data_IF_642713316389
#
_entry.id   IF_642713316389
#
_cell.length_a   1.000
_cell.length_b   1.000
_cell.length_c   1.000
_cell.angle_alpha   90.00
_cell.angle_beta   90.00
_cell.angle_gamma   90.00
#
_symmetry.space_group_name_H-M   'P 1'
#
loop_
_entity.id
_entity.type
_entity.pdbx_description
1 polymer ?
#
# COMPACT_ATOMS: atom_id res chain seq x y z
N UNK A 1 13.54 2.04 20.89
CA UNK A 1 13.51 1.82 19.48
C UNK A 1 13.14 2.74 19.04
N UNK A 2 14.13 3.67 17.85
CA UNK A 2 13.61 4.81 18.17
C UNK A 2 12.38 5.14 17.17
N UNK A 3 11.50 4.02 16.04
CA UNK A 3 10.43 4.60 15.37
C UNK A 3 8.92 4.33 16.55
N UNK A 4 9.31 3.62 17.83
CA UNK A 4 8.70 3.18 19.13
C UNK A 4 8.43 4.33 19.87
N UNK A 5 9.31 5.27 19.87
CA UNK A 5 10.06 6.41 20.76
C UNK A 5 8.47 7.68 20.52
N UNK A 6 8.24 8.24 21.69
CA UNK A 6 7.22 9.37 21.07
C UNK A 6 7.91 10.68 21.19
N UNK A 7 7.37 11.57 20.22
CA UNK A 7 7.78 13.14 19.58
C UNK A 7 8.98 12.44 18.32
N UNK A 8 9.29 13.20 17.75
CA UNK A 8 10.18 13.45 16.72
C UNK A 8 11.53 14.24 17.20
N UNK A 9 12.68 13.19 17.48
CA UNK A 9 14.07 13.98 17.20
C UNK A 9 14.41 13.74 16.12
N UNK A 10 15.03 14.23 15.22
CA UNK A 10 16.50 13.81 14.31
C UNK A 10 17.46 13.25 14.63
N UNK A 11 18.16 11.79 13.86
CA UNK A 11 19.32 11.40 14.05
C UNK A 11 20.10 12.70 13.76
N UNK A 12 21.52 11.97 14.42
CA UNK A 12 22.69 12.93 14.39
C UNK A 12 23.01 12.89 12.70
N UNK A 13 23.11 12.41 12.16
CA UNK A 13 23.29 12.26 10.95
C UNK A 13 22.41 12.68 9.86
N UNK A 14 21.28 13.60 10.37
CA UNK A 14 20.21 14.45 9.93
C UNK A 14 21.12 16.13 9.95
N UNK A 15 22.26 16.38 10.72
CA UNK A 15 22.40 17.63 11.09
C UNK A 15 24.00 17.46 11.28
N UNK A 16 24.86 16.39 10.18
CA UNK A 16 26.36 16.81 11.02
C UNK A 16 26.77 17.58 11.50
N UNK A 17 26.30 19.34 11.17
CA UNK A 17 27.53 20.36 11.28
C UNK A 17 26.60 20.75 12.55
N UNK A 18 26.32 20.01 13.51
CA UNK A 18 25.44 20.15 15.07
C UNK A 18 25.38 19.35 15.37
N UNK A 19 27.30 19.64 15.45
CA UNK A 19 27.96 19.14 16.66
C UNK A 19 27.86 19.78 18.37
N UNK A 20 26.86 19.45 18.88
CA UNK A 20 26.56 19.45 20.36
C UNK A 20 27.23 20.06 20.65
N UNK A 21 27.17 21.76 21.37
CA UNK A 21 28.03 22.20 22.60
C UNK A 21 27.26 23.16 23.34
N UNK A 22 25.77 22.63 23.38
CA UNK A 22 24.83 23.59 24.41
C UNK A 22 24.51 22.71 25.26
N UNK A 23 25.70 22.30 26.48
CA UNK A 23 25.42 22.35 27.87
C UNK A 23 23.58 22.20 28.54
N UNK A 24 22.77 22.48 27.88
CA UNK A 24 21.72 22.37 28.96
C UNK A 24 20.99 20.60 29.19
N UNK A 25 21.83 20.50 30.85
CA UNK A 25 21.30 18.79 31.10
C UNK A 25 19.89 18.52 30.95
N UNK A 26 19.27 19.25 30.48
CA UNK A 26 17.82 18.41 30.03
C UNK A 26 18.12 18.45 28.19
N UNK A 27 18.38 18.45 27.84
CA UNK A 27 18.19 18.25 26.24
C UNK A 27 18.11 16.95 26.00
N UNK A 28 16.96 16.44 25.09
CA UNK A 28 16.96 14.99 24.79
C UNK A 28 18.59 14.94 23.27
N UNK A 29 19.50 13.88 23.91
CA UNK A 29 20.37 13.25 23.08
C UNK A 29 19.94 12.50 21.56
N UNK A 30 20.40 13.39 20.64
CA UNK A 30 19.53 12.81 19.32
C UNK A 30 20.21 11.66 19.14
N UNK A 31 19.90 10.66 18.40
CA UNK A 31 20.16 9.43 18.11
C UNK A 31 21.28 9.08 17.10
N UNK A 32 21.76 8.10 17.00
CA UNK A 32 22.32 7.95 15.93
C UNK A 32 22.20 6.85 15.28
N UNK A 33 22.44 6.63 13.85
CA UNK A 33 22.21 5.43 12.85
C UNK A 33 23.48 5.36 11.88
N UNK A 34 24.54 5.57 12.13
CA UNK A 34 25.55 6.02 10.89
C UNK A 34 25.80 4.84 10.10
N UNK A 35 25.75 3.81 9.93
CA UNK A 35 24.88 2.78 9.00
C UNK A 35 23.93 2.63 7.95
N UNK A 36 23.09 3.06 8.68
CA UNK A 36 21.53 2.98 8.40
C UNK A 36 21.31 4.21 7.36
N UNK A 37 21.99 5.65 7.89
CA UNK A 37 21.86 6.46 7.16
C UNK A 37 22.79 7.01 6.27
N UNK A 38 23.73 6.17 5.97
CA UNK A 38 24.71 5.94 4.83
C UNK A 38 24.29 5.33 4.00
N UNK A 39 23.52 4.29 4.43
CA UNK A 39 22.93 3.15 3.17
C UNK A 39 21.53 3.77 2.68
N UNK A 40 20.88 5.03 3.09
CA UNK A 40 19.81 5.44 2.94
C UNK A 40 20.24 6.79 1.77
N UNK A 41 21.29 7.37 2.22
CA UNK A 41 22.04 8.11 1.37
C UNK A 41 22.46 7.97 -0.06
N UNK A 42 23.06 6.54 0.24
CA UNK A 42 23.23 5.72 -1.09
C UNK A 42 22.33 5.00 -2.23
N UNK A 43 20.98 5.41 -1.45
CA UNK A 43 19.94 4.52 -2.35
C UNK A 43 19.45 5.76 -3.24
N UNK A 44 19.40 7.03 -1.68
CA UNK A 44 18.94 8.62 -2.76
C UNK A 44 19.99 8.86 -3.54
N UNK A 45 21.16 8.73 -3.91
CA UNK A 45 22.18 8.72 -5.17
C UNK A 45 22.03 8.10 -6.16
N UNK A 46 21.48 6.87 -5.79
CA UNK A 46 21.41 5.88 -6.96
C UNK A 46 20.12 5.97 -7.66
N UNK A 47 19.21 6.38 -7.04
CA UNK A 47 17.92 6.10 -7.85
C UNK A 47 17.20 7.90 -7.26
N UNK A 48 17.79 8.83 -7.38
CA UNK A 48 17.11 10.16 -6.70
C UNK A 48 16.18 10.20 -5.71
N UNK A 49 14.81 9.39 -6.10
CA UNK A 49 14.15 9.80 -5.20
C UNK A 49 13.39 8.50 -4.95
N UNK A 50 13.43 8.41 -3.71
CA UNK A 50 12.65 6.65 -3.15
C UNK A 50 11.78 6.98 -2.08
N UNK A 51 10.95 5.76 -2.47
CA UNK A 51 9.79 5.61 -1.04
C UNK A 51 10.54 4.63 -0.38
N UNK A 52 10.27 4.99 1.17
CA UNK A 52 10.59 4.03 2.27
C UNK A 52 9.34 3.45 2.74
N UNK A 53 9.16 1.67 3.31
CA UNK A 53 8.68 0.86 3.52
C UNK A 53 9.06 0.14 4.88
N UNK A 54 8.77 -0.43 5.43
CA UNK A 54 8.99 -1.41 6.87
C UNK A 54 8.46 -2.66 5.86
N UNK A 55 8.73 -4.21 6.27
CA UNK A 55 8.19 -5.41 6.01
C UNK A 55 7.36 -5.25 4.79
N UNK A 56 5.74 -4.40 5.49
CA UNK A 56 4.23 -4.60 5.29
C UNK A 56 3.65 -3.33 5.03
N UNK A 57 4.14 -1.93 5.51
CA UNK A 57 3.49 -1.11 5.54
C UNK A 57 4.06 0.37 4.69
N UNK A 58 3.62 0.66 3.82
CA UNK A 58 3.93 1.86 3.38
C UNK A 58 3.52 3.45 4.04
N UNK A 59 4.23 4.81 4.35
CA UNK A 59 4.25 5.83 5.33
C UNK A 59 2.93 7.07 4.56
N UNK A 60 2.21 6.25 4.22
CA UNK A 60 1.15 6.96 3.13
C UNK A 60 -0.14 7.97 3.98
N UNK A 61 -0.32 7.36 4.85
CA UNK A 61 -0.96 8.23 6.05
C UNK A 61 -0.17 9.65 6.74
N UNK A 62 1.11 9.35 6.75
CA UNK A 62 2.27 10.52 7.09
C UNK A 62 2.18 11.12 5.84
N UNK A 63 2.07 11.61 4.68
CA UNK A 63 2.22 12.37 3.57
C UNK A 63 1.76 13.49 4.05
N UNK A 64 1.07 14.32 4.92
CA UNK A 64 0.84 15.42 5.23
C UNK A 64 2.12 15.95 6.18
N UNK A 65 2.97 15.24 6.14
CA UNK A 65 4.39 15.64 7.00
C UNK A 65 5.35 16.45 6.39
N UNK A 66 4.93 16.26 4.86
CA UNK A 66 5.76 16.56 3.87
C UNK A 66 5.20 17.80 3.26
N UNK A 67 5.73 19.20 3.19
CA UNK A 67 5.70 19.63 2.59
C UNK A 67 4.66 20.04 1.26
N UNK A 68 4.56 19.10 0.34
CA UNK A 68 4.48 18.84 -0.76
C UNK A 68 3.29 18.17 -0.69
N UNK A 69 2.86 17.16 0.41
CA UNK A 69 2.12 16.16 0.38
C UNK A 69 1.63 15.17 -0.49
N UNK A 70 3.51 14.47 0.16
CA UNK A 70 4.13 13.13 -0.92
C UNK A 70 4.76 12.08 0.01
N UNK A 71 5.17 10.73 -0.31
CA UNK A 71 5.91 10.06 0.58
C UNK A 71 7.21 10.11 -0.19
N UNK A 72 7.74 10.39 -1.00
CA UNK A 72 8.77 10.72 -1.66
C UNK A 72 9.78 11.22 -1.20
N UNK A 73 10.81 10.71 -0.96
CA UNK A 73 12.14 11.37 -0.05
C UNK A 73 13.24 11.45 -1.32
N UNK A 74 13.95 12.91 -1.25
CA UNK A 74 15.19 13.04 -1.93
C UNK A 74 16.15 13.69 -0.81
N UNK A 75 15.63 13.40 0.71
CA UNK A 75 16.46 13.37 2.03
C UNK A 75 16.40 12.76 2.97
N UNK A 76 17.50 12.46 4.06
CA UNK A 76 17.92 11.93 4.91
C UNK A 76 16.89 12.09 6.43
N UNK A 77 16.29 13.30 5.64
CA UNK A 77 15.59 14.10 7.17
C UNK A 77 13.82 13.55 6.56
N UNK A 78 13.79 13.23 5.46
CA UNK A 78 11.97 13.15 5.05
C UNK A 78 11.87 11.84 5.13
N UNK A 79 12.80 10.26 4.90
CA UNK A 79 13.18 9.37 5.20
C UNK A 79 12.37 9.13 6.32
N UNK A 80 13.42 9.52 8.08
CA UNK A 80 13.21 9.25 8.86
C UNK A 80 11.76 10.14 9.52
N UNK A 81 11.13 11.12 8.87
CA UNK A 81 10.02 11.86 9.13
C UNK A 81 9.06 11.37 8.87
N UNK A 82 9.07 10.51 7.73
CA UNK A 82 8.14 9.95 7.19
C UNK A 82 7.84 8.60 7.98
N UNK A 83 8.45 7.46 8.25
CA UNK A 83 8.45 6.59 9.06
C UNK A 83 7.81 6.71 10.63
N UNK A 84 8.48 7.84 11.18
CA UNK A 84 8.49 8.08 12.14
C UNK A 84 7.20 8.82 12.55
N UNK A 85 6.05 9.50 11.78
CA UNK A 85 4.94 10.28 11.70
C UNK A 85 3.92 9.70 11.05
N UNK A 86 4.35 8.22 10.60
CA UNK A 86 3.05 6.89 10.00
C UNK A 86 2.36 6.22 11.72
N UNK A 87 1.01 6.39 11.40
CA UNK A 87 0.47 5.34 12.59
C UNK A 87 0.48 3.72 11.79
N UNK A 88 0.46 3.85 10.53
CA UNK A 88 0.36 2.46 10.31
C UNK A 88 2.30 1.79 10.11
N UNK A 89 2.92 2.42 10.07
CA UNK A 89 4.35 1.94 10.46
C UNK A 89 4.43 2.02 12.07
N UNK A 90 3.66 2.33 12.84
CA UNK A 90 3.25 2.00 14.13
C UNK A 90 2.64 1.04 14.77
N UNK A 91 1.32 1.28 13.54
CA UNK A 91 0.68 -0.06 14.25
C UNK A 91 1.75 -1.50 13.44
N UNK A 92 2.28 -1.39 12.44
CA UNK A 92 3.27 -2.51 12.17
C UNK A 92 3.56 -3.51 13.49
N UNK A 93 4.87 -1.83 13.99
CA UNK A 93 5.50 -2.07 14.70
C UNK A 93 5.01 -2.99 16.08
N UNK A 94 3.66 -3.00 16.37
CA UNK A 94 2.85 -3.02 17.57
C UNK A 94 2.11 -4.33 16.91
N UNK A 95 2.66 -4.74 16.27
CA UNK A 95 2.09 -6.48 15.81
C UNK A 95 0.52 -6.50 14.96
N UNK A 96 0.13 -5.22 14.92
CA UNK A 96 -1.18 -5.25 14.00
C UNK A 96 -0.69 -5.96 12.59
N UNK A 97 0.42 -6.21 12.33
CA UNK A 97 1.03 -7.54 10.84
C UNK A 97 -0.13 -8.77 11.09
N UNK A 98 0.22 -8.98 12.22
CA UNK A 98 0.18 -10.29 12.95
C UNK A 98 -1.55 -10.68 13.56
N UNK A 99 -2.90 -9.49 13.39
CA UNK A 99 -4.09 -9.43 13.52
C UNK A 99 -4.63 -10.26 12.56
N UNK A 100 -5.02 -11.10 13.39
CA UNK A 100 -6.55 -11.92 12.13
C UNK A 100 -5.38 -13.66 11.82
N UNK A 101 -4.19 -13.79 11.95
CA UNK A 101 -3.45 -14.86 12.38
C UNK A 101 -3.85 -16.26 12.88
N UNK A 102 -4.45 -17.26 12.38
CA UNK A 102 -4.54 -18.18 13.17
C UNK A 102 -3.52 -19.23 13.99
N UNK A 103 -2.33 -18.71 13.15
CA UNK A 103 -0.90 -19.37 14.21
C UNK A 103 -0.36 -18.29 15.16
N UNK A 104 0.16 -18.70 15.80
CA UNK A 104 1.15 -17.53 16.86
C UNK A 104 2.14 -16.55 16.14
N UNK A 105 2.43 -15.34 16.18
CA UNK A 105 3.08 -14.40 15.80
C UNK A 105 4.32 -15.39 15.98
N UNK A 106 5.54 -15.01 14.75
CA UNK A 106 6.45 -15.32 15.17
C UNK A 106 7.41 -14.66 16.53
N UNK A 107 8.37 -16.10 16.79
CA UNK A 107 9.02 -15.48 18.32
C UNK A 107 9.92 -14.25 18.24
N UNK A 108 10.21 -14.33 16.85
CA UNK A 108 10.79 -12.77 16.78
C UNK A 108 10.92 -12.13 15.18
N UNK A 109 10.50 -11.19 15.02
CA UNK A 109 10.80 -10.81 13.54
C UNK A 109 12.17 -9.82 13.23
N UNK A 110 12.60 -10.34 12.05
CA UNK A 110 13.23 -9.45 11.31
C UNK A 110 13.31 -8.20 10.59
N UNK A 111 13.06 -7.08 11.05
CA UNK A 111 13.10 -6.13 9.93
C UNK A 111 13.48 -5.74 9.22
N UNK A 112 12.92 -5.26 8.12
CA UNK A 112 13.76 -4.42 7.10
C UNK A 112 13.04 -3.30 6.65
N UNK A 113 14.21 -2.27 6.26
CA UNK A 113 13.56 -0.80 5.69
C UNK A 113 14.07 -1.38 4.15
N UNK A 114 12.61 -1.33 3.37
CA UNK A 114 12.87 -1.16 1.86
C UNK A 114 12.69 0.23 1.21
N UNK A 115 13.61 0.42 0.40
CA UNK A 115 13.73 1.77 -0.31
C UNK A 115 13.48 1.85 -1.84
N UNK A 116 12.18 1.79 -2.03
CA UNK A 116 11.51 1.74 -3.49
C UNK A 116 12.26 3.07 -4.38
N UNK A 117 12.68 2.62 -5.36
CA UNK A 117 12.89 3.52 -6.60
C UNK A 117 11.67 4.48 -6.60
N UNK A 118 11.21 5.59 -6.51
CA UNK A 118 9.93 6.23 -7.14
C UNK A 118 9.89 6.18 -8.84
N UNK A 119 8.98 5.53 -9.51
CA UNK A 119 8.72 5.48 -10.56
C UNK A 119 7.52 6.37 -10.77
N UNK A 120 7.47 6.81 -11.87
CA UNK A 120 5.84 7.60 -12.48
C UNK A 120 5.11 6.03 -12.83
N UNK A 121 3.92 5.92 -12.10
CA UNK A 121 3.50 4.67 -12.39
C UNK A 121 1.99 5.44 -13.01
N UNK A 122 1.33 5.06 -14.59
CA UNK A 122 -0.04 5.57 -14.96
C UNK A 122 -1.05 5.18 -14.30
N UNK A 123 -1.63 5.55 -13.17
CA UNK A 123 -2.82 4.72 -12.74
C UNK A 123 -4.05 4.06 -13.42
N UNK A 124 -4.02 4.74 -14.61
CA UNK A 124 -5.09 3.82 -15.44
C UNK A 124 -4.14 2.43 -15.66
N UNK A 125 -3.23 2.27 -15.73
CA UNK A 125 -2.70 0.83 -16.17
C UNK A 125 -2.46 0.14 -14.98
N UNK A 126 -2.83 0.69 -13.71
CA UNK A 126 -2.65 -0.44 -12.22
C UNK A 126 -4.03 -1.28 -12.45
N UNK A 127 -3.62 -2.96 -11.78
CA UNK A 127 -4.99 -3.76 -11.98
C UNK A 127 -3.94 -4.45 -10.45
N UNK A 128 -5.33 -5.06 -9.81
CA UNK A 128 -5.18 -6.11 -8.85
C UNK A 128 -5.51 -6.99 -9.13
N UNK A 129 -4.87 -8.46 -8.79
CA UNK A 129 -4.95 -9.53 -8.89
C UNK A 129 -5.41 -10.43 -7.94
N UNK A 130 -6.29 -11.41 -7.62
CA UNK A 130 -6.82 -12.24 -6.76
C UNK A 130 -6.23 -13.83 -7.30
N UNK A 131 -5.71 -14.13 -6.19
CA UNK A 131 -5.14 -15.12 -6.25
C UNK A 131 -5.45 -16.49 -5.32
N UNK A 132 -6.17 -17.48 -5.49
CA UNK A 132 -6.58 -18.30 -4.29
C UNK A 132 -5.69 -19.77 -5.28
N UNK A 133 -5.69 -21.05 -4.31
CA UNK A 133 -5.16 -22.49 -4.81
C UNK A 133 -4.22 -22.21 -5.70
N UNK A 134 -3.69 -21.45 -6.21
CA UNK A 134 -2.70 -21.26 -7.31
C UNK A 134 -3.41 -20.98 -8.67
N UNK A 135 -4.82 -20.50 -8.44
CA UNK A 135 -5.48 -19.93 -9.35
C UNK A 135 -6.07 -18.21 -9.25
N UNK A 136 -5.54 -17.88 -10.58
CA UNK A 136 -6.51 -16.17 -10.58
C UNK A 136 -8.08 -16.06 -10.71
N UNK A 137 -8.35 -16.06 -9.55
CA UNK A 137 -9.85 -15.85 -9.33
C UNK A 137 -10.55 -14.56 -9.64
N UNK A 138 -9.78 -12.89 -9.73
CA UNK A 138 -10.31 -11.71 -10.27
C UNK A 138 -9.38 -11.21 -10.74
N UNK A 139 -9.82 -9.97 -11.95
CA UNK A 139 -8.72 -8.89 -11.48
C UNK A 139 -9.38 -7.83 -12.42
N UNK A 140 -9.08 -6.84 -11.42
CA UNK A 140 -9.93 -5.24 -11.45
C UNK A 140 -8.67 -4.21 -11.73
N UNK A 141 -9.25 -3.21 -12.03
CA UNK A 141 -8.43 -1.98 -12.41
C UNK A 141 -8.50 -1.50 -10.69
N UNK A 142 -6.75 -0.51 -10.19
CA UNK A 142 -7.00 -0.58 -9.43
C UNK A 142 -7.18 1.32 -8.79
N UNK A 143 -7.04 1.67 -10.04
CA UNK A 143 -7.56 3.19 -9.92
C UNK A 143 -8.94 3.32 -10.08
N UNK A 144 -10.40 3.83 -8.90
CA UNK A 144 -11.80 4.25 -9.12
C UNK A 144 -12.26 5.09 -10.33
N UNK A 145 -11.30 5.59 -11.18
CA UNK A 145 -11.46 6.18 -12.23
C UNK A 145 -12.24 5.41 -13.66
N UNK A 146 -13.07 5.86 -13.85
CA UNK A 146 -13.80 5.86 -15.12
C UNK A 146 -12.59 6.09 -16.51
N UNK A 147 -12.17 4.99 -17.20
CA UNK A 147 -11.23 5.42 -18.50
C UNK A 147 -12.27 4.62 -19.67
N UNK A 148 -11.83 4.97 -20.61
CA UNK A 148 -12.77 5.15 -21.97
C UNK A 148 -12.22 3.93 -22.69
N UNK A 149 -10.83 3.93 -22.67
CA UNK A 149 -9.99 2.92 -23.48
C UNK A 149 -10.48 1.39 -22.67
N UNK A 150 -10.55 1.59 -21.61
CA UNK A 150 -11.08 0.23 -20.77
C UNK A 150 -12.33 -0.67 -21.06
N UNK A 151 -12.75 0.32 -21.95
CA UNK A 151 -14.25 -0.38 -22.22
C UNK A 151 -13.96 -1.31 -23.69
N UNK A 152 -13.05 -0.80 -24.12
CA UNK A 152 -12.72 -1.81 -25.36
C UNK A 152 -12.71 -3.16 -25.41
N UNK A 153 -13.33 -4.33 -25.32
CA UNK A 153 -12.95 -5.47 -25.00
C UNK A 153 -12.07 -6.39 -25.13
N UNK A 154 -11.35 -5.92 -26.63
CA UNK A 154 -10.17 -6.04 -26.85
C UNK A 154 -8.97 -6.35 -26.08
N UNK A 155 -9.37 -4.42 -25.54
CA UNK A 155 -7.91 -3.88 -24.79
C UNK A 155 -8.36 -4.90 -22.86
N UNK A 156 -9.25 -4.69 -23.18
CA UNK A 156 -9.40 -5.96 -21.45
C UNK A 156 -8.93 -7.45 -21.51
N UNK A 157 -9.13 -7.72 -22.83
CA UNK A 157 -8.83 -8.89 -23.22
C UNK A 157 -7.10 -9.11 -23.56
N UNK A 158 -6.46 -8.33 -24.20
CA UNK A 158 -4.84 -8.27 -24.35
C UNK A 158 -4.41 -8.14 -22.52
N UNK A 159 -5.16 -7.06 -21.65
CA UNK A 159 -4.83 -7.15 -20.28
C UNK A 159 -5.00 -8.14 -19.54
N UNK A 160 -5.70 -8.84 -19.76
CA UNK A 160 -5.98 -10.34 -19.39
C UNK A 160 -4.95 -11.08 -19.28
N UNK A 161 -4.46 -11.25 -21.23
CA UNK A 161 -3.87 -12.42 -21.00
C UNK A 161 -2.19 -11.68 -21.27
N UNK A 162 -1.93 -10.89 -20.81
CA UNK A 162 -0.50 -9.79 -20.04
C UNK A 162 -0.34 -10.75 -18.85
N UNK A 163 -1.74 -9.77 -17.81
CA UNK A 163 -1.63 -10.58 -16.66
C UNK A 163 -1.38 -11.90 -16.40
N UNK A 164 -2.35 -12.81 -16.97
CA UNK A 164 -2.45 -14.16 -16.86
C UNK A 164 -1.07 -15.00 -17.59
N UNK A 165 -0.13 -14.48 -18.86
CA UNK A 165 0.98 -14.97 -18.66
C UNK A 165 2.24 -14.49 -17.89
N UNK A 166 2.10 -13.56 -17.70
CA UNK A 166 3.31 -12.75 -16.74
C UNK A 166 3.08 -13.72 -15.37
N UNK A 167 1.92 -13.80 -14.57
CA UNK A 167 1.62 -14.76 -13.61
C UNK A 167 2.31 -16.28 -13.83
N UNK A 168 1.41 -16.83 -14.64
CA UNK A 168 1.96 -18.31 -15.05
C UNK A 168 3.16 -18.32 -15.05
N UNK A 169 4.59 -17.56 -16.11
CA UNK A 169 5.69 -17.91 -16.35
C UNK A 169 6.54 -17.21 -14.81
N UNK A 170 6.19 -16.67 -13.93
CA UNK A 170 7.27 -15.63 -13.35
C UNK A 170 6.88 -16.07 -12.07
N UNK A 171 5.63 -16.26 -11.66
CA UNK A 171 4.64 -15.95 -10.73
C UNK A 171 4.33 -17.52 -9.33
N UNK A 172 3.63 -17.77 -10.35
CA UNK A 172 2.50 -19.52 -9.59
C UNK A 172 3.67 -20.05 -9.00
N UNK A 173 5.22 -20.09 -9.30
CA UNK A 173 5.90 -21.78 -9.38
C UNK A 173 6.79 -21.00 -8.18
N UNK A 174 6.67 -19.72 -8.23
CA UNK A 174 7.97 -19.12 -7.52
C UNK A 174 7.77 -18.49 -6.19
N UNK A 175 6.32 -18.35 -6.38
CA UNK A 175 5.79 -17.66 -4.78
C UNK A 175 5.37 -18.36 -3.98
N UNK A 176 6.06 -18.29 -2.75
CA UNK A 176 6.16 -19.28 -1.46
C UNK A 176 4.25 -19.49 -1.02
N UNK A 177 3.35 -19.31 -1.47
CA UNK A 177 1.89 -19.34 -1.04
C UNK A 177 1.06 -19.50 -2.18
N UNK A 178 0.43 -19.76 -2.27
CA UNK A 178 -1.47 -20.30 -2.70
C UNK A 178 -2.02 -19.49 -3.01
N UNK A 179 -2.47 -18.32 -1.91
CA UNK A 179 -3.70 -17.47 -1.67
C UNK A 179 -2.77 -15.82 -1.27
N UNK A 180 -2.94 -15.22 -2.57
CA UNK A 180 -2.86 -13.97 -2.20
C UNK A 180 -2.76 -12.98 -3.19
N UNK A 181 -2.62 -11.68 -3.07
CA UNK A 181 -3.31 -10.63 -3.96
C UNK A 181 -2.02 -10.04 -4.50
N UNK A 182 -2.13 -9.62 -5.67
CA UNK A 182 -0.79 -8.85 -6.31
C UNK A 182 -1.33 -7.79 -6.88
N UNK A 183 -0.79 -6.80 -6.56
CA UNK A 183 -1.19 -5.53 -7.76
C UNK A 183 0.28 -5.49 -8.59
N UNK A 184 -0.38 -5.30 -9.83
CA UNK A 184 0.43 -5.42 -11.01
C UNK A 184 0.52 -3.92 -11.86
N UNK A 185 1.40 -3.15 -12.76
CA UNK A 185 1.60 -2.07 -13.93
C UNK A 185 1.97 -2.95 -14.78
N UNK A 186 0.94 -2.13 -15.91
CA UNK A 186 1.52 -2.70 -17.07
C UNK A 186 1.59 -1.47 -17.81
N UNK A 187 3.21 -1.12 -18.25
CA UNK A 187 3.90 -0.25 -18.98
C UNK A 187 3.30 -0.52 -20.29
N UNK A 188 3.61 1.24 -21.04
CA UNK A 188 3.93 1.53 -22.53
C UNK A 188 4.27 0.19 -23.65
N UNK A 189 5.21 -0.41 -22.89
CA UNK A 189 5.73 -2.07 -24.05
C UNK A 189 4.91 -3.36 -23.20
N UNK A 190 3.84 -3.35 -22.51
CA UNK A 190 3.20 -4.61 -22.51
C UNK A 190 3.79 -5.27 -21.48
N UNK A 191 4.99 -4.52 -20.72
CA UNK A 191 5.22 -5.43 -19.52
C UNK A 191 4.82 -5.24 -18.28
N UNK A 192 4.20 -6.60 -17.73
CA UNK A 192 3.96 -6.40 -16.70
C UNK A 192 4.74 -6.62 -15.44
N UNK A 193 4.97 -5.62 -14.81
CA UNK A 193 5.37 -4.79 -13.53
C UNK A 193 4.84 -5.11 -12.24
N UNK A 194 5.16 -6.06 -10.87
CA UNK A 194 4.77 -6.19 -9.54
C UNK A 194 5.30 -4.92 -9.02
N UNK A 195 3.97 -4.98 -8.74
CA UNK A 195 3.95 -3.36 -7.21
C UNK A 195 4.07 -3.94 -5.94
N UNK A 196 3.54 -4.47 -5.63
CA UNK A 196 3.01 -5.15 -3.86
C UNK A 196 2.44 -6.69 -4.43
N UNK A 197 2.64 -7.09 -3.13
CA UNK A 197 2.05 -8.46 -2.72
C UNK A 197 1.47 -8.18 -1.19
N UNK A 198 0.14 -8.68 -1.07
CA UNK A 198 -0.78 -8.80 0.29
C UNK A 198 -1.12 -10.06 0.09
N UNK A 199 -1.83 -10.25 1.39
CA UNK A 199 -2.44 -11.40 1.86
C UNK A 199 -4.24 -11.26 1.22
N UNK A 200 -4.24 -12.54 0.85
CA UNK A 200 -5.58 -13.04 0.45
C UNK A 200 -6.66 -12.93 1.43
N UNK A 201 -6.85 -12.20 1.93
CA UNK A 201 -7.69 -11.57 3.39
C UNK A 201 -9.08 -10.73 3.31
N UNK A 202 -9.14 -10.53 4.41
CA UNK A 202 -10.91 -9.10 4.73
C UNK A 202 -10.23 -7.89 4.34
N UNK A 203 -8.76 -7.82 5.88
CA UNK A 203 -7.98 -6.75 5.61
C UNK A 203 -7.24 -5.96 4.17
N UNK A 204 -7.27 -6.78 3.09
CA UNK A 204 -7.07 -6.50 2.10
C UNK A 204 -8.36 -6.00 1.02
N UNK A 205 -8.22 -4.66 0.74
CA UNK A 205 -9.57 -3.91 0.04
C UNK A 205 -9.74 -4.53 -1.54
N UNK A 206 -10.91 -5.25 -1.56
CA UNK A 206 -11.33 -5.73 -2.77
C UNK A 206 -12.00 -4.49 -3.74
N UNK A 207 -11.35 -3.66 -3.76
CA UNK A 207 -11.82 -2.17 -4.89
C UNK A 207 -13.78 -3.13 -5.52
N UNK A 208 -13.18 -3.30 -6.51
CA UNK A 208 -14.60 -3.17 -7.52
C UNK A 208 -14.91 -5.22 -6.61
N UNK A 209 -14.47 -5.83 -6.19
CA UNK A 209 -14.98 -7.16 -5.80
C UNK A 209 -15.20 -6.95 -4.19
N UNK A 210 -16.10 -8.17 -3.99
CA UNK A 210 -16.62 -8.67 -2.52
C UNK A 210 -15.58 -10.12 -2.50
N UNK A 211 -15.00 -9.92 -1.17
CA UNK A 211 -14.35 -11.90 -1.42
C UNK A 211 -15.42 -12.89 -1.34
N UNK A 212 -16.68 -12.99 -1.20
CA UNK A 212 -17.68 -13.80 -1.42
C UNK A 212 -17.67 -14.30 -3.00
N UNK A 213 -17.84 -13.40 -4.36
CA UNK A 213 -18.05 -13.31 -5.19
C UNK A 213 -16.61 -13.87 -5.79
N UNK A 214 -15.85 -13.51 -5.77
CA UNK A 214 -14.49 -14.24 -5.57
C UNK A 214 -14.26 -15.14 -5.16
N UNK A 215 -15.03 -15.61 -4.15
CA UNK A 215 -14.78 -17.37 -3.77
C UNK A 215 -15.88 -18.22 -4.99
N UNK A 216 -16.95 -17.67 -5.48
CA UNK A 216 -18.23 -18.05 -6.37
C UNK A 216 -17.09 -18.41 -7.30
N UNK A 217 -16.70 -17.35 -7.85
CA UNK A 217 -15.97 -17.12 -9.33
C UNK A 217 -14.62 -18.47 -9.17
N UNK A 218 -14.02 -18.43 -7.97
CA UNK A 218 -13.05 -19.59 -7.81
C UNK A 218 -13.34 -20.56 -7.86
N UNK A 219 -14.81 -21.07 -7.41
CA UNK A 219 -15.49 -22.36 -7.26
C UNK A 219 -16.55 -22.49 -8.70
N UNK A 220 -16.17 -22.08 -9.41
CA UNK A 220 -17.13 -21.99 -10.81
C UNK A 220 -16.15 -22.43 -11.82
N UNK A 221 -15.00 -22.24 -11.67
CA UNK A 221 -13.87 -22.24 -12.70
C UNK A 221 -13.51 -21.02 -13.56
N UNK A 222 -14.06 -19.63 -12.65
CA UNK A 222 -14.49 -18.70 -13.87
C UNK A 222 -13.13 -17.90 -13.23
N UNK A 223 -12.63 -16.76 -14.27
CA UNK A 223 -11.84 -15.74 -14.12
C UNK A 223 -12.31 -14.32 -14.11
N UNK A 224 -12.58 -13.52 -13.41
CA UNK A 224 -13.44 -12.26 -13.58
C UNK A 224 -12.88 -10.78 -13.69
N UNK A 225 -13.03 -10.13 -14.25
CA UNK A 225 -12.09 -8.87 -14.87
C UNK A 225 -13.43 -7.88 -14.69
N UNK A 226 -13.36 -6.92 -14.11
CA UNK A 226 -13.45 -5.76 -13.51
C UNK A 226 -12.88 -4.46 -14.00
N UNK A 227 -13.43 -3.45 -14.48
CA UNK A 227 -13.51 -2.20 -14.40
C UNK A 227 -14.64 -1.45 -14.33
N UNK A 228 -14.59 0.39 -13.89
CA UNK A 228 -15.25 1.02 -14.01
C UNK A 228 -16.04 1.03 -15.27
N UNK A 229 -17.28 1.02 -15.53
CA UNK A 229 -17.92 1.42 -16.88
C UNK A 229 -18.71 1.83 -17.37
N UNK A 230 -19.12 3.08 -15.68
CA UNK A 230 -19.26 4.19 -16.64
C UNK A 230 -18.96 5.58 -15.72
N UNK A 231 -18.81 6.56 -16.12
CA UNK A 231 -18.18 7.60 -15.49
C UNK A 231 -19.39 8.27 -14.29
N UNK A 232 -20.40 7.78 -14.56
CA UNK A 232 -21.62 8.31 -13.11
C UNK A 232 -21.38 7.41 -12.00
N UNK A 233 -20.53 5.92 -12.14
CA UNK A 233 -20.29 5.41 -11.07
C UNK A 233 -20.30 5.94 -9.89
N UNK A 234 -20.60 5.70 -8.78
CA UNK A 234 -20.28 6.66 -7.62
C UNK A 234 -19.34 5.99 -6.73
N UNK A 235 -17.99 5.41 -7.39
CA UNK A 235 -17.27 5.17 -7.31
C UNK A 235 -15.49 6.18 -8.20
N UNK A 236 -16.42 6.07 -9.21
CA UNK A 236 -15.62 7.22 -9.99
C UNK A 236 -15.53 8.41 -9.95
N UNK A 237 -16.81 9.02 -8.60
CA UNK A 237 -17.00 10.38 -8.40
C UNK A 237 -15.96 10.46 -7.03
N UNK A 238 -14.96 9.46 -6.41
CA UNK A 238 -14.41 9.38 -5.08
C UNK A 238 -13.22 10.24 -5.52
N UNK A 239 -12.24 10.33 -6.32
CA UNK A 239 -11.18 11.09 -6.79
C UNK A 239 -9.83 10.89 -6.25
N UNK A 240 -10.06 10.01 -5.06
CA UNK A 240 -8.81 9.94 -4.15
C UNK A 240 -8.07 8.49 -4.07
N UNK A 241 -7.27 8.24 -5.00
CA UNK A 241 -6.58 6.78 -4.56
C UNK A 241 -6.04 6.35 -3.65
N UNK A 242 -5.77 7.44 -2.60
CA UNK A 242 -5.70 6.83 -1.32
C UNK A 242 -6.43 7.67 -0.40
N UNK A 243 -7.79 7.36 -0.65
CA UNK A 243 -8.93 7.58 0.46
C UNK A 243 -9.33 6.92 1.38
N UNK A 244 -8.83 5.33 0.80
CA UNK A 244 -9.21 4.15 1.79
C UNK A 244 -8.06 4.70 3.21
N UNK A 245 -7.06 5.08 2.55
CA UNK A 245 -5.82 5.20 3.83
C UNK A 245 -5.77 6.38 4.84
N UNK A 246 -6.54 7.20 4.39
CA UNK A 246 -7.10 8.92 4.86
C UNK A 246 -8.02 8.30 5.84
N UNK A 247 -8.94 7.03 5.78
CA UNK A 247 -9.92 6.70 6.70
C UNK A 247 -9.49 6.18 8.34
N UNK A 248 -10.44 6.59 9.51
CA UNK A 248 -10.16 5.34 10.34
C UNK A 248 -10.15 4.34 10.31
N UNK A 249 -9.36 3.52 11.41
CA UNK A 249 -9.38 1.95 11.64
C UNK A 249 -10.73 1.47 11.85
N UNK A 250 -11.64 1.86 12.57
CA UNK A 250 -12.62 1.38 12.71
C UNK A 250 -13.89 1.63 11.80
N UNK A 251 -13.54 2.70 11.31
CA UNK A 251 -14.66 2.78 9.88
C UNK A 251 -14.25 1.49 8.60
N UNK A 252 -12.71 1.03 8.53
CA UNK A 252 -12.47 0.58 7.48
C UNK A 252 -13.18 -1.06 8.35
N UNK A 253 -12.98 -1.24 9.41
CA UNK A 253 -12.97 -2.55 10.32
C UNK A 253 -14.53 -2.79 10.14
N UNK A 254 -15.44 -1.69 10.06
CA UNK A 254 -16.56 -1.95 10.26
C UNK A 254 -17.60 -1.91 8.40
N UNK A 255 -16.02 -2.19 7.58
CA UNK A 255 -16.19 -2.55 6.00
C UNK A 255 -15.39 -3.63 5.62
N UNK A 256 -15.19 -4.47 6.30
CA UNK A 256 -14.26 -5.58 5.99
C UNK A 256 -15.12 -6.57 5.09
N UNK A 257 -13.97 -7.22 4.14
CA UNK A 257 -15.05 -7.83 3.15
C UNK A 257 -16.47 -7.53 2.35
N UNK A 258 -16.55 -5.90 2.17
CA UNK A 258 -17.95 -5.52 1.38
C UNK A 258 -16.87 -4.79 0.19
N UNK A 259 -17.48 -4.52 -0.99
CA UNK A 259 -17.30 -4.08 -2.02
C UNK A 259 -16.80 -2.46 -1.86
N UNK A 260 -15.91 -1.65 -2.64
CA UNK A 260 -15.97 -0.26 -2.61
C UNK A 260 -17.32 0.28 -2.35
N UNK A 261 -18.02 0.25 -2.55
CA UNK A 261 -19.49 0.78 -2.74
C UNK A 261 -20.46 0.79 -2.11
N UNK A 262 -20.60 -0.57 -1.27
CA UNK A 262 -20.98 -0.58 0.14
C UNK A 262 -20.16 0.26 0.94
N UNK A 263 -18.78 0.13 1.46
CA UNK A 263 -18.16 0.57 2.24
C UNK A 263 -18.69 2.61 1.80
N UNK A 264 -18.84 2.76 0.38
CA UNK A 264 -19.16 4.47 0.56
C UNK A 264 -20.41 4.51 1.62
N UNK A 265 -21.61 3.24 1.26
CA UNK A 265 -22.86 3.76 1.52
C UNK A 265 -22.44 3.74 3.34
N UNK A 266 -21.86 2.74 3.98
CA UNK A 266 -21.21 1.92 5.07
C UNK A 266 -21.03 3.87 5.91
N UNK A 267 -19.49 4.35 5.04
CA UNK A 267 -19.23 5.22 5.65
C UNK A 267 -20.00 6.85 5.56
N UNK A 268 -21.10 6.74 4.67
CA UNK A 268 -22.38 8.23 4.31
C UNK A 268 -22.85 7.58 5.56
N UNK A 269 -23.63 6.78 6.21
CA UNK A 269 -24.65 6.60 7.18
C UNK A 269 -24.16 6.74 8.69
N UNK A 270 -22.45 6.77 8.65
CA UNK A 270 -22.11 6.59 10.00
C UNK A 270 -21.81 8.43 9.98
N UNK A 271 -21.57 9.61 8.95
CA UNK A 271 -21.03 10.40 8.88
C UNK A 271 -22.87 11.43 9.51
N UNK A 272 -23.60 10.82 8.80
CA UNK A 272 -25.12 10.73 9.42
C UNK A 272 -25.76 11.01 10.73
N UNK A 273 -24.97 9.62 11.33
CA UNK A 273 -25.46 9.05 12.57
C UNK A 273 -24.41 10.16 13.89
N UNK A 274 -23.24 10.27 13.12
CA UNK A 274 -22.45 11.23 13.90
C UNK A 274 -22.82 12.53 13.73
N UNK A 275 -23.26 13.01 12.87
CA UNK A 275 -24.39 14.85 12.85
C UNK A 275 -25.67 14.91 13.56
N UNK A 276 -26.24 13.64 14.24
CA UNK A 276 -27.01 13.86 14.73
C UNK A 276 -27.23 13.14 16.25
N UNK A 277 -25.65 13.23 16.89
CA UNK A 277 -25.52 13.15 18.20
C UNK A 277 -24.99 14.34 18.46
#
# INVERSE_FOLDING_TARGET
>A
MYLNEDGIVMPIECNPNDSGDDSDEEAVQPPSFPQLSLAIRAAIEKYGVIIPKLNWSTPIDARWIHPTNTINCTTLEEVYLLLKSSDFVAGELAGQAFEGCVDSPPETIEWELALKQHIEISRNQEFRVFVRDNKIAGICQRDLNFYEFLQEEETQENIRNLIKTFWDENVKETFPNDNYVMDVYINQHDRVIIVDFNVYALRTDSLLFSYEELQQAFQSNELLFKVIDTPSDPLAQTGSYYASSAVPKDLIDASQGKNALEFQQTWNELIETSKKA
#
